data_IF_017695444702
#
_entry.id   IF_017695444702
#
_cell.length_a   1.000
_cell.length_b   1.000
_cell.length_c   1.000
_cell.angle_alpha   90.00
_cell.angle_beta   90.00
_cell.angle_gamma   90.00
#
_symmetry.space_group_name_H-M   'P 1'
#
loop_
_entity.id
_entity.type
_entity.pdbx_description
1 polymer ?
#
# COMPACT_ATOMS: atom_id res chain seq x y z
N UNK A 1 23.65 -3.98 19.20
CA UNK A 1 22.94 -3.40 18.10
C UNK A 1 21.67 -4.30 18.26
N UNK A 2 20.24 -3.93 19.00
CA UNK A 2 19.59 -4.84 19.10
C UNK A 2 18.54 -5.23 17.98
N UNK A 3 18.31 -6.71 17.39
CA UNK A 3 17.94 -7.44 16.61
C UNK A 3 16.04 -6.86 16.73
N UNK A 4 15.66 -6.17 15.45
CA UNK A 4 14.62 -5.76 15.02
C UNK A 4 13.01 -6.91 14.74
N UNK A 5 13.43 -8.06 15.88
CA UNK A 5 13.07 -9.55 15.46
C UNK A 5 11.68 -9.54 16.01
N UNK A 6 11.55 -8.61 17.26
CA UNK A 6 10.34 -8.40 17.83
C UNK A 6 9.54 -8.08 18.36
N UNK A 7 8.54 -7.40 17.55
CA UNK A 7 7.56 -6.43 17.30
C UNK A 7 6.32 -7.12 16.53
N UNK A 8 6.43 -7.66 15.03
CA UNK A 8 5.72 -8.34 14.72
C UNK A 8 4.91 -9.79 14.77
N UNK A 9 5.53 -10.57 15.94
CA UNK A 9 4.66 -11.49 16.54
C UNK A 9 3.16 -12.11 15.75
N UNK A 10 1.97 -12.07 14.95
CA UNK A 10 1.15 -12.23 14.93
C UNK A 10 0.65 -11.79 13.59
N UNK A 11 2.17 -12.40 12.56
CA UNK A 11 2.09 -12.02 10.67
C UNK A 11 0.72 -13.49 10.25
N UNK A 12 -0.79 -13.82 10.60
CA UNK A 12 -1.45 -14.36 10.01
C UNK A 12 -1.40 -14.27 8.35
N UNK A 13 -1.45 -15.07 7.63
CA UNK A 13 -1.04 -14.99 6.00
C UNK A 13 -1.93 -13.94 5.46
N UNK A 14 -3.01 -13.88 5.71
CA UNK A 14 -3.64 -12.50 5.34
C UNK A 14 -3.38 -10.94 5.30
N UNK A 15 -2.72 -11.44 6.72
CA UNK A 15 -1.75 -10.10 7.17
C UNK A 15 -0.37 -9.49 6.20
N UNK A 16 0.34 -10.62 6.03
CA UNK A 16 1.44 -10.45 5.08
C UNK A 16 0.73 -10.53 4.09
N UNK A 17 -0.41 -11.05 3.39
CA UNK A 17 -1.10 -10.63 1.86
C UNK A 17 -1.29 -9.30 1.78
N UNK A 18 -1.82 -8.81 3.35
CA UNK A 18 -2.24 -7.03 2.82
C UNK A 18 -1.34 -6.07 3.25
N UNK A 19 0.13 -6.72 3.74
CA UNK A 19 1.26 -6.13 3.38
C UNK A 19 2.05 -5.83 2.17
N UNK A 20 1.64 -7.05 1.27
CA UNK A 20 2.13 -7.01 -0.44
C UNK A 20 1.33 -6.04 -1.20
N UNK A 21 -0.02 -6.25 -0.97
CA UNK A 21 -0.77 -5.31 -1.72
C UNK A 21 -0.36 -4.07 -1.59
N UNK A 22 -0.75 -3.76 -0.10
CA UNK A 22 -0.59 -2.46 0.42
C UNK A 22 1.49 -1.81 0.00
N UNK A 23 2.16 -2.63 -0.40
CA UNK A 23 3.61 -2.49 -0.89
C UNK A 23 4.29 -2.21 0.46
N UNK A 24 4.12 -2.18 1.49
CA UNK A 24 4.51 -2.43 2.98
C UNK A 24 5.62 -3.27 3.39
N UNK A 25 5.85 -4.25 2.80
CA UNK A 25 6.50 -5.60 2.93
C UNK A 25 8.06 -4.86 2.63
N UNK A 26 9.25 -5.24 3.88
CA UNK A 26 10.32 -4.97 3.14
C UNK A 26 10.97 -5.92 1.72
N UNK A 27 11.47 -5.35 0.78
CA UNK A 27 12.12 -5.80 -0.61
C UNK A 27 12.50 -6.95 -0.54
N UNK A 28 12.88 -7.80 0.86
CA UNK A 28 13.63 -9.16 1.06
C UNK A 28 12.21 -9.92 1.26
N UNK A 29 11.46 -9.60 2.09
CA UNK A 29 10.03 -9.87 2.65
C UNK A 29 9.28 -10.01 1.16
N UNK A 30 9.48 -9.18 0.04
CA UNK A 30 8.57 -9.15 -1.03
C UNK A 30 9.50 -10.19 -1.62
N UNK A 31 10.08 -10.51 -2.12
CA UNK A 31 11.10 -11.18 -2.86
C UNK A 31 10.32 -12.49 -2.89
N UNK A 32 11.10 -12.64 -1.23
CA UNK A 32 10.49 -14.33 -0.67
C UNK A 32 9.09 -14.74 -1.16
N UNK A 33 7.92 -13.68 -1.00
CA UNK A 33 6.81 -13.78 -1.41
C UNK A 33 6.15 -13.85 -2.76
N UNK A 34 6.59 -13.15 -3.45
CA UNK A 34 6.87 -13.39 -4.88
C UNK A 34 7.36 -14.77 -5.57
N UNK A 35 8.43 -15.22 -4.93
CA UNK A 35 8.79 -16.47 -4.90
C UNK A 35 8.06 -17.67 -4.78
N UNK A 36 7.03 -17.69 -3.12
CA UNK A 36 6.03 -18.06 -2.95
C UNK A 36 4.99 -18.24 -4.23
N UNK A 37 4.52 -17.56 -4.66
CA UNK A 37 3.11 -17.08 -5.27
C UNK A 37 3.76 -17.86 -6.55
N UNK A 38 4.85 -17.83 -7.37
CA UNK A 38 5.38 -18.94 -8.11
C UNK A 38 5.25 -20.32 -8.29
N UNK A 39 4.94 -20.86 -6.60
CA UNK A 39 4.87 -22.30 -6.34
C UNK A 39 3.64 -22.83 -5.94
N UNK A 40 2.66 -21.71 -5.28
CA UNK A 40 1.39 -21.90 -4.73
C UNK A 40 0.26 -21.49 -5.45
N UNK A 41 -0.62 -22.09 -6.12
CA UNK A 41 -1.96 -21.71 -6.61
C UNK A 41 -2.54 -21.11 -5.83
N UNK A 42 -3.03 -21.56 -4.69
CA UNK A 42 -3.80 -21.80 -3.70
C UNK A 42 -3.76 -19.72 -3.20
N UNK A 43 -2.22 -19.40 -3.17
CA UNK A 43 -2.02 -17.92 -2.60
C UNK A 43 -2.01 -16.92 -3.69
N UNK A 44 -1.67 -17.53 -4.96
CA UNK A 44 -2.46 -16.91 -6.33
C UNK A 44 -3.89 -16.54 -5.79
N UNK A 45 -4.43 -17.52 -6.32
CA UNK A 45 -5.49 -17.33 -6.14
C UNK A 45 -6.85 -16.63 -4.75
N UNK A 46 -5.63 -16.94 -3.91
CA UNK A 46 -6.21 -15.94 -2.89
C UNK A 46 -5.75 -14.24 -2.80
N UNK A 47 -4.76 -14.18 -3.77
CA UNK A 47 -4.19 -12.52 -3.77
C UNK A 47 -5.29 -11.93 -4.93
N UNK A 48 -5.63 -12.90 -5.83
CA UNK A 48 -6.30 -12.56 -6.90
C UNK A 48 -7.81 -11.77 -6.17
N UNK A 49 -8.22 -12.74 -5.50
CA UNK A 49 -9.50 -12.39 -4.26
C UNK A 49 -9.68 -11.18 -3.93
N UNK A 50 -8.53 -10.94 -3.09
CA UNK A 50 -8.09 -9.69 -2.43
C UNK A 50 -8.57 -8.47 -3.22
N UNK A 51 -7.72 -9.00 -4.57
CA UNK A 51 -7.33 -7.41 -5.31
C UNK A 51 -9.20 -7.52 -6.27
N UNK A 52 -9.61 -8.32 -6.03
CA UNK A 52 -11.02 -8.15 -6.75
C UNK A 52 -12.09 -7.31 -5.27
N UNK A 53 -11.52 -7.77 -4.08
CA UNK A 53 -12.52 -7.38 -3.00
C UNK A 53 -12.15 -5.84 -2.70
N UNK A 54 -11.01 -5.40 -2.92
CA UNK A 54 -10.28 -3.72 -3.01
C UNK A 54 -10.53 -3.30 -3.95
N UNK A 55 -10.78 -3.38 -5.02
CA UNK A 55 -11.24 -2.81 -6.42
C UNK A 55 -12.65 -2.25 -6.73
N UNK A 56 -13.53 -3.96 -5.33
CA UNK A 56 -14.88 -3.26 -5.11
C UNK A 56 -15.22 -2.02 -4.26
N UNK A 57 -14.23 -1.77 -3.24
CA UNK A 57 -14.28 -0.94 -2.07
C UNK A 57 -13.84 0.26 -2.87
N UNK A 58 -13.14 0.02 -3.88
CA UNK A 58 -12.13 0.94 -3.99
C UNK A 58 -13.06 2.00 -5.29
N UNK A 59 -14.27 1.56 -6.13
CA UNK A 59 -14.96 1.62 -6.85
C UNK A 59 -16.02 2.73 -6.55
N UNK A 60 -15.66 3.90 -5.67
CA UNK A 60 -16.35 4.40 -5.30
C UNK A 60 -15.81 5.74 -6.27
N UNK A 61 -16.45 6.77 -6.55
CA UNK A 61 -16.24 7.94 -7.66
C UNK A 61 -15.37 8.29 -6.99
N UNK A 62 -14.44 9.31 -7.78
CA UNK A 62 -13.49 9.64 -6.90
C UNK A 62 -13.88 10.99 -6.57
N UNK A 63 -13.81 11.45 -5.19
CA UNK A 63 -14.66 12.43 -4.42
C UNK A 63 -14.01 13.57 -5.46
N UNK A 64 -14.71 14.52 -5.98
CA UNK A 64 -14.85 15.53 -7.03
C UNK A 64 -14.10 16.60 -6.29
N UNK A 65 -12.77 16.79 -6.21
CA UNK A 65 -12.34 17.64 -5.55
C UNK A 65 -12.68 19.00 -6.01
N UNK A 66 -13.15 20.15 -5.47
CA UNK A 66 -13.43 21.51 -5.71
C UNK A 66 -12.67 22.38 -6.90
N UNK A 67 -12.11 23.25 -7.54
CA UNK A 67 -11.23 23.37 -8.12
C UNK A 67 -11.17 24.82 -7.41
N UNK A 68 -11.67 25.42 -6.45
CA UNK A 68 -11.08 26.18 -5.20
C UNK A 68 -10.31 25.85 -4.22
N UNK A 69 -10.49 23.77 -4.16
CA UNK A 69 -9.34 23.24 -3.29
C UNK A 69 -7.61 23.10 -3.55
N UNK A 70 -8.08 22.58 -5.05
CA UNK A 70 -7.11 22.72 -6.04
C UNK A 70 -6.00 23.98 -5.91
N UNK A 71 -6.67 24.77 -6.69
CA UNK A 71 -5.84 26.27 -6.50
C UNK A 71 -5.54 26.80 -5.15
N UNK A 72 -5.98 26.68 -3.89
CA UNK A 72 -5.53 26.90 -2.81
C UNK A 72 -4.49 25.98 -2.55
N UNK A 73 -4.61 24.67 -2.74
CA UNK A 73 -3.17 23.72 -2.73
C UNK A 73 -2.18 23.87 -3.34
N UNK A 74 -2.16 24.13 -4.33
CA UNK A 74 -1.32 24.76 -5.12
C UNK A 74 -0.80 26.18 -5.05
N UNK A 75 -1.55 27.09 -4.51
CA UNK A 75 -0.89 28.35 -4.11
C UNK A 75 -0.06 28.23 -2.57
N UNK A 76 -0.54 27.44 -2.02
CA UNK A 76 0.15 27.17 -0.87
C UNK A 76 1.71 26.41 -0.72
N UNK A 77 1.53 25.74 -2.10
CA UNK A 77 2.81 24.77 -2.75
C UNK A 77 3.98 25.50 -2.76
N UNK A 78 3.63 26.70 -3.64
CA UNK A 78 4.09 27.86 -4.60
C UNK A 78 4.77 28.69 -3.49
N UNK A 79 3.81 29.04 -2.32
CA UNK A 79 4.13 29.93 -1.05
C UNK A 79 5.50 29.49 -0.48
N UNK A 80 5.50 27.80 0.21
CA UNK A 80 6.19 27.17 0.59
C UNK A 80 7.46 26.85 -0.33
N UNK A 81 7.98 27.26 -1.47
CA UNK A 81 8.84 26.80 -2.28
C UNK A 81 9.99 28.16 -2.16
N UNK A 82 8.70 29.47 -2.03
CA UNK A 82 8.98 31.24 -2.12
C UNK A 82 9.45 31.09 -0.49
N UNK A 83 9.04 30.67 0.53
CA UNK A 83 9.56 31.05 1.86
C UNK A 83 10.65 29.86 2.08
N UNK A 84 11.00 28.55 1.50
CA UNK A 84 12.23 27.83 2.16
C UNK A 84 13.63 28.14 1.29
N UNK A 85 14.20 29.49 0.44
CA UNK A 85 15.10 30.23 0.24
C UNK A 85 15.84 30.66 0.95
#
# INVERSE_FOLDING_TARGET
MPNRSCEHALHTLAAMITDYLEERLSQTDRIRFEQHLSVCPGCVAYVDQMRVTIQAMGSKPPLKVPSSIEDSLLEAFRRWKNLNH
#
